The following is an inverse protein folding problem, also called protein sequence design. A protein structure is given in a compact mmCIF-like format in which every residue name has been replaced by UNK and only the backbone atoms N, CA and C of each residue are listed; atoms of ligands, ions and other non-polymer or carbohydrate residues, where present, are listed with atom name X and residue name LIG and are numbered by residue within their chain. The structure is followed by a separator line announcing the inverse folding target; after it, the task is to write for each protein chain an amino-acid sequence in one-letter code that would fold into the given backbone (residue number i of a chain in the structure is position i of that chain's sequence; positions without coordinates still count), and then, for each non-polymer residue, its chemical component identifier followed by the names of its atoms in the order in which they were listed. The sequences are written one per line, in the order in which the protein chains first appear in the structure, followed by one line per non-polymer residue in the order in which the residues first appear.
data_IF_235018646193
#
_entry.id   IF_235018646193
#
_cell.length_a   1.000
_cell.length_b   1.000
_cell.length_c   1.000
_cell.angle_alpha   90.00
_cell.angle_beta   90.00
_cell.angle_gamma   90.00
#
_symmetry.space_group_name_H-M   'P 1'
#
loop_
_entity.id
_entity.type
_entity.pdbx_description
1 polymer ?
#
# COMPACT_ATOMS: atom_id res chain seq x y z
N UNK A 1 -26.60 13.37 2.91
CA UNK A 1 -25.96 14.62 2.99
C UNK A 1 -26.77 15.68 1.70
N UNK A 2 -28.27 16.76 2.22
CA UNK A 2 -28.22 17.69 1.12
C UNK A 2 -27.40 18.80 0.29
N UNK A 3 -27.95 19.92 -0.95
CA UNK A 3 -27.25 20.43 -1.10
C UNK A 3 -26.86 21.65 -0.56
N UNK A 4 -28.02 22.21 0.40
CA UNK A 4 -27.93 22.99 1.57
C UNK A 4 -27.02 22.70 2.42
N UNK A 5 -27.13 21.23 3.10
CA UNK A 5 -25.96 21.08 3.86
C UNK A 5 -25.03 20.84 3.38
N UNK A 6 -24.64 20.44 2.38
CA UNK A 6 -23.09 21.28 1.87
C UNK A 6 -22.97 22.54 1.57
N UNK A 7 -23.31 23.06 1.25
CA UNK A 7 -23.27 24.66 1.38
C UNK A 7 -22.91 25.21 2.27
N UNK A 8 -23.40 25.18 3.18
CA UNK A 8 -23.65 25.46 5.00
C UNK A 8 -22.10 24.66 5.54
N UNK A 9 -21.82 23.62 4.84
CA UNK A 9 -20.18 23.09 5.81
C UNK A 9 -19.15 23.50 4.97
N UNK A 10 -19.21 23.83 3.77
CA UNK A 10 -18.52 24.66 3.02
C UNK A 10 -17.96 26.12 3.01
N UNK A 11 -19.93 26.65 3.80
CA UNK A 11 -19.28 28.12 4.04
C UNK A 11 -20.04 28.76 2.55
N UNK A 12 -20.46 27.93 1.24
CA UNK A 12 -20.92 28.61 0.28
C UNK A 12 -22.34 28.49 -0.03
N UNK A 13 -22.79 29.36 -1.06
CA UNK A 13 -23.70 28.84 -1.75
C UNK A 13 -23.83 27.74 -2.26
N UNK A 14 -25.13 27.13 -2.13
CA UNK A 14 -25.66 25.83 -3.13
C UNK A 14 -25.80 25.99 -4.62
N UNK A 15 -25.92 27.61 -4.74
CA UNK A 15 -25.74 27.96 -6.56
C UNK A 15 -24.03 28.58 -6.67
N UNK A 16 -23.07 28.55 -5.57
CA UNK A 16 -21.40 28.86 -5.84
C UNK A 16 -21.10 28.40 -6.96
N UNK A 17 -20.48 29.21 -7.73
CA UNK A 17 -19.35 28.59 -9.05
C UNK A 17 -18.55 27.47 -8.36
N UNK A 18 -18.31 26.17 -9.77
CA UNK A 18 -16.63 25.44 -9.33
C UNK A 18 -15.61 26.00 -8.48
N UNK A 19 -15.46 27.32 -9.10
CA UNK A 19 -14.01 27.67 -8.24
C UNK A 19 -14.39 28.38 -6.77
N UNK A 20 -15.66 29.16 -6.67
CA UNK A 20 -15.77 29.46 -5.29
C UNK A 20 -15.74 27.91 -4.43
N UNK A 21 -16.34 27.03 -4.91
CA UNK A 21 -16.51 25.80 -4.29
C UNK A 21 -15.21 25.14 -3.86
N UNK A 22 -13.73 25.37 -4.82
CA UNK A 22 -12.54 24.54 -4.81
C UNK A 22 -12.09 25.53 -3.82
N UNK A 23 -12.69 27.34 -3.94
CA UNK A 23 -11.27 28.22 -3.14
C UNK A 23 -12.01 27.91 -1.37
N UNK A 24 -13.32 27.52 -1.15
CA UNK A 24 -13.51 27.47 0.25
C UNK A 24 -13.20 26.22 0.78
N UNK A 25 -13.39 24.82 -0.08
CA UNK A 25 -12.94 23.77 0.36
C UNK A 25 -11.61 23.84 0.74
N UNK A 26 -10.47 24.25 -0.36
CA UNK A 26 -8.64 24.86 0.05
C UNK A 26 -8.38 25.26 1.35
N UNK A 27 -9.57 26.34 1.84
CA UNK A 27 -9.55 26.84 3.24
C UNK A 27 -9.55 26.33 4.08
N UNK A 28 -10.72 25.58 4.29
CA UNK A 28 -11.51 24.68 5.27
C UNK A 28 -10.54 23.19 5.72
N UNK A 29 -10.25 22.33 4.28
CA UNK A 29 -9.34 21.22 4.17
C UNK A 29 -8.04 22.02 4.85
N UNK A 30 -7.38 22.89 5.01
CA UNK A 30 -6.19 23.41 5.76
C UNK A 30 -6.51 23.71 7.32
N UNK A 31 -7.70 23.40 7.66
CA UNK A 31 -8.04 23.68 9.54
C UNK A 31 -8.22 22.52 9.57
N UNK A 32 -9.02 21.50 8.50
CA UNK A 32 -9.38 20.04 8.97
C UNK A 32 -8.14 18.97 8.70
N UNK A 33 -6.91 18.93 8.48
CA UNK A 33 -5.71 18.60 7.62
C UNK A 33 -5.00 17.56 8.63
N UNK A 34 -5.18 15.98 8.87
CA UNK A 34 -4.38 15.21 9.77
C UNK A 34 -3.56 15.56 9.90
N UNK A 35 -2.65 16.07 9.28
CA UNK A 35 -1.15 16.50 9.21
C UNK A 35 -1.10 17.70 10.93
N UNK A 36 -1.97 18.21 11.19
CA UNK A 36 -2.09 18.99 11.78
C UNK A 36 -2.57 18.90 13.70
N UNK A 37 -2.87 17.57 13.59
CA UNK A 37 -2.97 16.96 14.73
C UNK A 37 -2.03 15.96 15.15
N UNK A 38 -0.82 15.90 14.34
CA UNK A 38 0.33 14.95 14.94
C UNK A 38 0.74 15.49 16.16
N UNK A 39 0.57 14.49 16.97
CA UNK A 39 0.61 14.10 18.72
C UNK A 39 -0.53 14.44 19.10
N UNK A 40 -1.73 14.87 18.66
CA UNK A 40 -3.32 14.80 19.35
C UNK A 40 -3.56 13.46 19.96
N UNK A 41 -4.51 13.67 20.84
CA UNK A 41 -4.85 12.32 21.44
C UNK A 41 -5.57 11.29 19.83
N UNK A 42 -5.14 10.05 19.68
CA UNK A 42 -6.15 9.18 18.94
C UNK A 42 -7.67 9.42 18.82
N UNK A 43 -8.39 10.00 19.80
CA UNK A 43 -9.75 10.55 19.49
C UNK A 43 -10.09 11.74 18.51
N UNK A 44 -9.04 12.73 18.83
CA UNK A 44 -9.20 14.02 18.20
C UNK A 44 -8.66 13.99 16.85
N UNK A 45 -7.44 12.74 16.56
CA UNK A 45 -7.45 12.34 15.07
C UNK A 45 -8.22 11.97 14.34
N UNK A 46 -9.03 11.13 15.09
CA UNK A 46 -9.95 10.20 14.76
C UNK A 46 -11.61 11.66 13.98
N UNK A 47 -11.84 12.45 15.23
CA UNK A 47 -12.75 13.54 14.61
C UNK A 47 -12.39 14.15 13.74
N UNK A 48 -11.08 14.77 13.56
CA UNK A 48 -10.33 15.37 12.48
C UNK A 48 -10.28 14.93 10.82
N UNK A 49 -10.04 13.16 10.96
CA UNK A 49 -10.68 12.49 10.07
C UNK A 49 -11.82 12.86 9.51
N UNK A 50 -12.48 12.48 10.22
CA UNK A 50 -14.03 12.82 10.03
C UNK A 50 -14.59 13.33 9.27
N UNK A 51 -13.81 14.76 10.02
CA UNK A 51 -14.48 16.05 9.50
C UNK A 51 -13.64 16.20 8.03
N UNK A 52 -12.75 15.71 7.90
CA UNK A 52 -12.39 15.97 7.00
C UNK A 52 -12.44 15.41 5.23
N UNK A 53 -13.54 14.44 5.65
CA UNK A 53 -14.17 13.04 5.13
C UNK A 53 -15.36 14.24 4.56
N UNK A 54 -16.30 14.38 5.76
CA UNK A 54 -17.62 15.56 5.71
C UNK A 54 -17.63 16.47 4.75
N UNK A 55 -16.38 17.06 5.00
CA UNK A 55 -16.03 18.08 3.84
C UNK A 55 -15.69 18.04 2.43
N UNK A 56 -15.06 16.70 2.54
CA UNK A 56 -14.72 15.98 1.24
C UNK A 56 -16.02 16.22 0.18
N UNK A 57 -16.80 15.05 1.22
CA UNK A 57 -18.26 14.49 0.51
C UNK A 57 -19.12 16.03 -0.13
N UNK A 58 -18.54 17.46 0.74
CA UNK A 58 -19.83 18.27 0.59
C UNK A 58 -19.24 18.68 -0.83
N UNK A 59 -17.83 18.96 -1.01
CA UNK A 59 -17.12 19.50 -2.05
C UNK A 59 -17.66 19.12 -3.18
N UNK A 60 -17.61 17.16 -3.58
CA UNK A 60 -18.23 16.25 -4.54
C UNK A 60 -19.50 16.77 -4.81
N UNK A 61 -20.32 16.57 -3.72
CA UNK A 61 -22.17 16.96 -3.68
C UNK A 61 -22.05 18.20 -4.84
N UNK A 62 -21.54 19.43 -4.09
CA UNK A 62 -22.03 20.52 -5.27
C UNK A 62 -21.51 20.73 -6.40
N UNK A 63 -20.14 20.07 -6.79
CA UNK A 63 -19.35 20.03 -7.69
C UNK A 63 -19.86 19.28 -8.86
N UNK A 64 -20.70 18.09 -8.34
CA UNK A 64 -22.01 17.22 -9.26
C UNK A 64 -22.68 18.22 -9.24
N UNK A 65 -23.87 18.66 -8.53
CA UNK A 65 -25.17 19.62 -9.08
C UNK A 65 -24.76 20.48 -9.86
N UNK A 66 -23.39 21.55 -9.69
CA UNK A 66 -22.72 22.41 -10.61
C UNK A 66 -22.73 21.64 -11.95
N UNK A 67 -21.97 20.82 -11.92
CA UNK A 67 -21.85 19.82 -13.29
C UNK A 67 -23.20 19.57 -13.91
N UNK A 68 -23.75 19.10 -13.30
CA UNK A 68 -25.62 19.09 -13.51
C UNK A 68 -26.34 19.97 -14.30
N UNK A 69 -25.89 21.37 -13.73
CA UNK A 69 -27.00 22.56 -14.24
C UNK A 69 -25.83 22.97 -15.36
N UNK A 70 -24.95 22.99 -15.36
CA UNK A 70 -24.30 23.06 -16.44
C UNK A 70 -24.43 22.39 -18.12
N UNK A 71 -24.72 21.10 -17.51
CA UNK A 71 -24.99 19.63 -18.66
C UNK A 71 -26.94 20.29 -18.81
N UNK A 72 -27.48 20.55 -18.26
CA UNK A 72 -29.30 21.04 -18.42
C UNK A 72 -29.19 22.50 -19.10
N UNK A 73 -28.30 23.26 -19.29
CA UNK A 73 -28.04 24.50 -20.15
C UNK A 73 -27.26 24.25 -20.92
N UNK A 74 -26.46 22.90 -21.50
CA UNK A 74 -25.84 22.70 -22.54
C UNK A 74 -25.94 21.49 -23.14
N UNK A 75 -26.12 21.49 -24.95
CA UNK A 75 -26.27 20.27 -25.68
C UNK A 75 -24.93 19.56 -25.67
N UNK A 76 -24.74 17.98 -26.20
CA UNK A 76 -24.14 16.88 -25.74
C UNK A 76 -22.86 16.93 -25.97
N UNK A 77 -22.00 18.17 -25.34
CA UNK A 77 -20.35 18.22 -25.90
C UNK A 77 -19.86 18.74 -24.62
N UNK A 78 -20.18 18.65 -23.52
CA UNK A 78 -19.83 19.14 -22.40
C UNK A 78 -19.61 18.21 -21.01
N UNK A 79 -18.79 17.03 -20.95
CA UNK A 79 -19.04 16.38 -19.72
C UNK A 79 -17.40 15.83 -19.47
N UNK A 80 -16.19 16.56 -20.17
CA UNK A 80 -14.84 15.73 -19.62
C UNK A 80 -14.18 16.92 -18.65
N UNK A 81 -14.27 18.11 -18.44
CA UNK A 81 -13.53 18.87 -17.64
C UNK A 81 -13.67 18.45 -16.15
N UNK A 82 -15.23 18.17 -16.08
CA UNK A 82 -15.48 17.90 -14.45
C UNK A 82 -14.99 16.83 -14.36
N UNK A 83 -15.57 15.78 -14.64
CA UNK A 83 -15.02 14.29 -13.82
C UNK A 83 -13.42 14.51 -13.17
N UNK A 84 -12.62 15.26 -13.81
CA UNK A 84 -11.09 15.67 -13.10
C UNK A 84 -11.21 16.52 -11.95
N UNK A 85 -12.55 17.11 -11.95
CA UNK A 85 -12.59 17.97 -10.55
C UNK A 85 -13.26 16.88 -8.96
N UNK A 86 -13.77 15.44 -9.49
CA UNK A 86 -14.83 15.08 -8.92
C UNK A 86 -13.46 14.18 -8.10
N UNK A 87 -13.06 14.77 -6.52
CA UNK A 87 -12.06 14.29 -5.81
C UNK A 87 -12.49 12.93 -5.40
N UNK A 88 -12.82 11.72 -6.15
CA UNK A 88 -12.97 10.63 -5.58
C UNK A 88 -11.78 10.36 -4.65
N UNK A 89 -11.68 10.33 -2.95
CA UNK A 89 -11.07 9.46 -1.96
C UNK A 89 -10.88 7.99 -2.88
N UNK A 90 -10.41 7.78 -3.62
CA UNK A 90 -9.52 6.60 -4.32
C UNK A 90 -8.42 7.15 -3.03
N UNK A 91 -7.92 5.96 -2.35
CA UNK A 91 -6.82 5.98 -1.96
C UNK A 91 -5.30 6.49 -3.06
N UNK A 92 -5.47 7.28 -3.51
CA UNK A 92 -4.10 7.26 -4.46
C UNK A 92 -3.19 6.20 -4.06
N UNK A 93 -3.03 5.08 -4.93
CA UNK A 93 -2.17 4.09 -4.33
C UNK A 93 -0.36 5.01 -4.56
N UNK A 94 -0.56 6.14 -3.12
CA UNK A 94 1.24 6.51 -3.32
C UNK A 94 2.09 5.35 -4.12
N UNK A 95 2.57 6.12 -5.43
CA UNK A 95 3.11 5.58 -6.22
C UNK A 95 4.28 5.49 -5.88
N UNK A 96 5.03 4.73 -5.34
CA UNK A 96 5.76 4.40 -4.49
C UNK A 96 6.75 4.23 -5.91
N UNK A 97 8.03 4.71 -6.36
CA UNK A 97 8.54 4.94 -7.45
C UNK A 97 9.15 3.48 -7.53
N UNK A 98 9.08 3.10 -8.95
CA UNK A 98 8.44 1.73 -9.52
C UNK A 98 10.29 1.58 -9.48
N UNK A 99 11.08 1.21 -8.61
CA UNK A 99 12.09 1.08 -7.87
C UNK A 99 12.05 -0.40 -8.25
N UNK A 100 12.43 -1.00 -9.58
CA UNK A 100 12.31 -2.38 -9.59
C UNK A 100 13.92 -2.74 -9.43
N UNK A 101 14.49 -1.66 -8.82
CA UNK A 101 15.91 -2.41 -7.71
C UNK A 101 15.61 -3.00 -6.80
N UNK A 102 14.12 -2.40 -5.94
CA UNK A 102 14.09 -3.61 -4.48
C UNK A 102 13.82 -5.12 -4.75
N UNK A 103 13.23 -5.50 -5.88
CA UNK A 103 13.07 -6.87 -5.94
C UNK A 103 14.57 -7.25 -6.43
N UNK A 104 15.24 -6.59 -7.38
CA UNK A 104 16.94 -6.99 -7.44
C UNK A 104 17.68 -7.30 -6.22
N UNK A 105 17.20 -6.28 -4.78
CA UNK A 105 18.43 -5.84 -3.90
C UNK A 105 17.88 -7.09 -3.21
N UNK A 106 16.47 -7.01 -2.79
CA UNK A 106 16.44 -8.44 -1.76
C UNK A 106 16.80 -9.90 -2.48
N UNK A 107 16.71 -9.99 -4.02
CA UNK A 107 17.03 -11.47 -4.18
C UNK A 107 18.75 -11.28 -4.34
N UNK A 108 18.89 -10.36 -4.18
CA UNK A 108 20.48 -10.45 -3.91
C UNK A 108 21.43 -10.54 -2.59
N UNK A 109 20.78 -10.28 -1.37
CA UNK A 109 20.50 -10.02 -0.13
C UNK A 109 20.44 -11.62 0.05
N UNK A 110 19.33 -11.96 -0.35
CA UNK A 110 18.79 -13.74 -0.51
C UNK A 110 19.75 -14.35 -0.41
N UNK A 111 20.22 -14.28 -1.62
CA UNK A 111 21.19 -15.06 -2.23
C UNK A 111 22.47 -15.14 -1.42
N UNK A 112 22.74 -13.58 -0.71
CA UNK A 112 24.16 -13.40 0.14
C UNK A 112 23.45 -14.40 1.55
N UNK A 113 22.66 -14.62 1.78
CA UNK A 113 21.93 -14.86 3.03
C UNK A 113 22.03 -16.36 2.87
N UNK A 114 21.60 -17.30 1.91
CA UNK A 114 21.87 -18.14 1.63
C UNK A 114 23.09 -18.73 1.30
N UNK A 115 24.19 -18.03 0.80
CA UNK A 115 25.89 -18.52 0.88
C UNK A 115 26.84 -18.58 2.50
N UNK A 116 25.28 -17.92 3.44
CA UNK A 116 26.23 -17.68 4.85
C UNK A 116 25.80 -18.91 5.60
N UNK A 117 23.95 -18.71 5.18
CA UNK A 117 23.14 -20.25 5.73
C UNK A 117 23.91 -21.71 5.44
N UNK A 118 24.64 -21.84 4.23
CA UNK A 118 25.60 -22.82 3.42
C UNK A 118 26.80 -22.92 4.19
N UNK A 119 27.23 -22.07 4.73
CA UNK A 119 28.84 -21.99 5.28
C UNK A 119 28.97 -22.63 6.73
N UNK A 120 27.67 -21.42 7.50
CA UNK A 120 27.54 -21.78 8.96
C UNK A 120 26.06 -21.78 8.90
N UNK A 121 25.53 -22.63 8.47
CA UNK A 121 24.14 -22.80 9.07
C UNK A 121 24.09 -24.43 9.66
N UNK A 122 22.78 -25.11 10.02
CA UNK A 122 22.64 -25.91 10.25
C UNK A 122 23.29 -27.03 9.60
N UNK A 123 23.14 -27.44 8.40
CA UNK A 123 23.97 -28.37 7.70
C UNK A 123 25.44 -27.94 7.29
N UNK A 124 26.29 -27.13 7.69
CA UNK A 124 27.28 -26.01 6.63
C UNK A 124 28.08 -27.61 5.65
N UNK A 125 28.17 -26.64 4.61
CA UNK A 125 28.84 -27.35 3.63
C UNK A 125 28.21 -28.87 3.19
N UNK A 126 26.96 -29.24 3.44
CA UNK A 126 26.35 -30.28 3.00
C UNK A 126 25.58 -30.14 2.08
N UNK A 127 25.53 -31.06 0.91
CA UNK A 127 24.85 -30.89 -0.33
C UNK A 127 23.23 -31.15 0.00
N UNK A 128 23.27 -31.71 1.07
CA UNK A 128 21.26 -31.77 1.50
C UNK A 128 21.16 -30.25 1.60
N UNK A 129 21.76 -29.38 2.73
CA UNK A 129 21.64 -27.94 2.25
C UNK A 129 21.06 -27.13 0.91
N UNK A 130 21.67 -27.63 0.14
CA UNK A 130 20.84 -26.73 -1.01
C UNK A 130 19.46 -27.68 -1.77
N UNK A 131 18.88 -28.81 -1.18
CA UNK A 131 18.19 -29.22 -1.67
C UNK A 131 17.06 -28.11 -0.42
N UNK A 132 17.54 -27.51 0.45
CA UNK A 132 16.28 -26.98 1.34
C UNK A 132 16.23 -25.59 0.67
N UNK A 133 17.52 -24.78 0.08
CA UNK A 133 17.88 -23.40 0.08
C UNK A 133 17.46 -23.04 -1.09
N UNK A 134 17.47 -24.09 -2.23
CA UNK A 134 17.77 -23.82 -3.62
C UNK A 134 16.07 -23.52 -3.86
N UNK A 135 15.56 -24.69 -3.65
CA UNK A 135 13.62 -24.25 -3.58
C UNK A 135 13.11 -23.34 -3.21
N UNK A 136 13.59 -23.29 -1.85
CA UNK A 136 13.46 -22.23 -1.38
C UNK A 136 13.64 -20.65 -1.60
N UNK A 137 14.35 -20.51 -2.18
CA UNK A 137 15.11 -18.94 -3.32
C UNK A 137 14.58 -19.04 -4.36
N UNK A 138 14.51 -20.00 -4.61
CA UNK A 138 13.21 -20.10 -6.04
C UNK A 138 11.69 -19.47 -6.00
N UNK A 139 11.57 -20.24 -4.57
CA UNK A 139 9.78 -19.86 -4.60
C UNK A 139 9.79 -18.40 -3.88
N UNK A 140 10.80 -17.75 -3.25
CA UNK A 140 10.26 -16.51 -2.79
C UNK A 140 10.91 -15.69 -3.76
N UNK A 141 11.85 -15.35 -4.80
CA UNK A 141 11.91 -14.85 -6.25
C UNK A 141 11.08 -14.95 -7.05
N UNK A 142 10.40 -16.61 -7.06
CA UNK A 142 9.19 -16.60 -8.35
C UNK A 142 8.01 -15.67 -7.69
N UNK A 143 7.96 -16.05 -6.26
CA UNK A 143 6.38 -15.10 -5.83
C UNK A 143 6.66 -13.77 -5.99
N UNK A 144 7.88 -12.79 -5.42
CA UNK A 144 8.50 -11.67 -5.59
C UNK A 144 8.21 -10.87 -7.08
N UNK A 145 8.06 -11.91 -7.95
CA UNK A 145 8.24 -11.36 -9.59
C UNK A 145 7.01 -11.86 -9.77
N UNK A 146 5.62 -13.35 -9.93
CA UNK A 146 4.55 -13.36 -10.20
C UNK A 146 3.41 -13.43 -9.40
N UNK A 147 3.44 -13.20 -8.23
CA UNK A 147 2.66 -12.92 -6.87
C UNK A 147 2.05 -14.06 -7.11
N UNK A 148 2.09 -15.37 -7.75
CA UNK A 148 1.52 -16.93 -7.77
C UNK A 148 1.19 -17.64 -6.35
N UNK A 149 0.36 -17.62 -6.10
CA UNK A 149 -0.24 -18.87 -5.00
C UNK A 149 0.71 -19.80 -4.67
N UNK A 150 0.83 -20.45 -5.75
CA UNK A 150 1.57 -21.99 -5.71
C UNK A 150 3.06 -21.20 -5.43
N UNK A 151 3.77 -20.29 -5.84
CA UNK A 151 5.22 -19.86 -5.09
C UNK A 151 5.22 -19.53 -3.77
N UNK A 152 4.39 -18.73 -3.71
CA UNK A 152 4.03 -18.19 -1.94
C UNK A 152 4.00 -20.05 -0.95
N UNK A 153 3.00 -20.58 -1.36
CA UNK A 153 2.79 -21.98 -0.65
C UNK A 153 4.25 -22.30 -0.61
N UNK A 154 5.17 -22.66 -1.70
CA UNK A 154 6.82 -23.04 -1.67
C UNK A 154 7.54 -22.53 -0.84
N UNK A 155 7.55 -21.29 -0.81
CA UNK A 155 8.17 -20.32 0.62
C UNK A 155 8.14 -20.50 1.85
N UNK A 156 6.71 -20.82 1.63
CA UNK A 156 6.00 -21.17 2.78
C UNK A 156 6.53 -22.51 3.02
N UNK A 157 6.34 -23.77 2.82
CA UNK A 157 6.75 -25.06 3.12
C UNK A 157 8.37 -25.10 3.18
N UNK A 158 9.41 -24.76 2.54
CA UNK A 158 10.65 -24.60 2.57
C UNK A 158 10.99 -24.08 3.57
N UNK A 159 10.38 -22.76 3.99
CA UNK A 159 11.15 -21.82 4.26
C UNK A 159 10.63 -22.95 6.31
N UNK A 160 9.32 -23.16 6.13
CA UNK A 160 9.19 -24.01 7.41
C UNK A 160 9.68 -25.12 7.56
N UNK A 161 10.17 -25.79 6.60
CA UNK A 161 11.12 -27.10 6.93
C UNK A 161 12.56 -26.71 7.17
N UNK A 162 13.22 -25.39 6.64
CA UNK A 162 14.30 -25.20 7.11
C UNK A 162 14.35 -24.41 8.63
N UNK A 163 13.47 -23.74 9.07
CA UNK A 163 12.95 -23.25 10.35
C UNK A 163 13.00 -24.33 11.40
N UNK A 164 12.10 -25.42 10.79
CA UNK A 164 12.16 -27.19 11.55
C UNK A 164 13.72 -27.66 11.81
N UNK A 165 14.34 -27.69 10.59
CA UNK A 165 15.56 -28.34 10.91
C UNK A 165 16.71 -27.24 11.78
N UNK A 166 16.27 -26.15 11.81
CA UNK A 166 17.44 -25.17 12.78
C UNK A 166 16.97 -25.02 13.77
N UNK A 167 15.40 -25.37 14.51
CA UNK A 167 15.38 -25.78 15.67
C UNK A 167 15.83 -27.23 16.06
N UNK A 168 15.63 -28.37 15.26
CA UNK A 168 15.85 -29.73 15.51
C UNK A 168 17.06 -29.89 15.91
N UNK A 169 18.04 -28.80 15.23
CA UNK A 169 19.56 -29.16 15.22
C UNK A 169 20.16 -27.66 16.20
N UNK A 170 19.21 -27.16 16.98
CA UNK A 170 19.23 -26.31 17.63
C UNK A 170 21.06 -25.69 17.76
N UNK A 171 21.57 -25.32 17.19
CA UNK A 171 22.95 -25.02 17.27
C UNK A 171 22.90 -23.04 17.38
N UNK A 172 23.51 -22.13 18.02
CA UNK A 172 23.93 -21.18 17.76
C UNK A 172 24.11 -20.30 16.25
N UNK A 173 24.81 -20.98 15.83
CA UNK A 173 24.97 -21.32 14.51
C UNK A 173 23.54 -21.17 13.40
N UNK A 174 22.92 -21.80 13.35
CA UNK A 174 21.72 -22.37 13.11
C UNK A 174 20.72 -21.19 12.93
N UNK A 175 20.84 -20.82 14.58
CA UNK A 175 19.82 -19.33 14.94
C UNK A 175 19.56 -18.40 14.43
N UNK A 176 21.11 -18.16 14.31
CA UNK A 176 21.47 -16.90 13.69
C UNK A 176 21.56 -16.45 12.28
N UNK A 177 21.83 -18.04 11.35
CA UNK A 177 21.85 -18.30 9.97
C UNK A 177 19.93 -18.18 9.78
N UNK A 178 19.08 -18.67 10.30
CA UNK A 178 17.63 -18.71 10.08
C UNK A 178 16.61 -16.77 10.50
N UNK A 179 17.78 -16.54 11.52
CA UNK A 179 17.66 -15.23 11.53
C UNK A 179 17.63 -13.94 10.59
N UNK A 180 19.02 -14.23 9.54
CA UNK A 180 19.77 -13.48 8.75
C UNK A 180 18.97 -13.76 7.42
N UNK A 181 18.52 -15.11 7.21
CA UNK A 181 17.21 -15.19 6.21
C UNK A 181 16.39 -15.35 6.43
N UNK A 182 15.43 -14.75 7.35
CA UNK A 182 13.98 -14.25 7.44
C UNK A 182 13.98 -13.26 6.60
N UNK A 183 14.40 -12.21 7.19
CA UNK A 183 14.62 -10.19 6.34
C UNK A 183 14.29 -10.63 5.17
N UNK A 184 15.12 -11.16 4.44
CA UNK A 184 14.75 -11.11 2.83
C UNK A 184 13.63 -12.24 2.59
N UNK A 185 13.40 -13.16 2.89
CA UNK A 185 11.93 -13.41 2.51
C UNK A 185 11.66 -12.93 3.07
N UNK A 186 11.04 -12.09 3.99
CA UNK A 186 9.63 -11.66 4.54
C UNK A 186 9.93 -10.37 3.66
N UNK A 187 10.68 -10.09 3.30
CA UNK A 187 10.67 -8.25 2.15
C UNK A 187 10.04 -8.96 0.51
N UNK A 188 10.69 -10.24 0.43
CA UNK A 188 10.04 -10.70 -1.03
C UNK A 188 8.67 -10.44 -0.92
N UNK A 189 8.30 -11.87 0.56
CA UNK A 189 6.48 -11.85 0.04
C UNK A 189 5.89 -10.59 0.16
N UNK A 190 6.57 -9.34 1.30
CA UNK A 190 5.60 -8.34 1.02
C UNK A 190 5.80 -7.96 -0.34
N UNK A 191 6.59 -7.97 -1.03
CA UNK A 191 6.70 -6.92 -2.45
C UNK A 191 5.65 -8.10 -3.66
N UNK A 192 5.67 -9.25 -3.40
CA UNK A 192 4.76 -9.46 -3.73
C UNK A 192 3.26 -9.75 -3.45
N UNK A 193 3.03 -9.36 -2.42
CA UNK A 193 1.84 -9.13 -1.92
C UNK A 193 1.23 -7.64 -2.43
N UNK A 194 2.01 -6.98 -2.59
CA UNK A 194 1.70 -5.39 -2.55
C UNK A 194 1.64 -5.76 -4.39
N UNK A 195 1.96 -6.38 -4.81
CA UNK A 195 1.88 -6.64 -6.35
C UNK A 195 0.23 -6.88 -6.54
N UNK A 196 -0.22 -8.21 -5.83
CA UNK A 196 -1.81 -8.67 -5.77
C UNK A 196 -2.67 -7.84 -5.42
N UNK A 197 -2.40 -6.53 -4.23
CA UNK A 197 -3.40 -5.50 -3.86
C UNK A 197 -3.40 -4.67 -5.41
N UNK A 198 -2.68 -4.60 -6.61
CA UNK A 198 -2.27 -3.30 -7.24
C UNK A 198 -3.75 -4.09 -8.56
N UNK A 199 -4.04 -5.14 -8.67
CA UNK A 199 -5.10 -5.83 -9.51
C UNK A 199 -5.99 -6.20 -8.99
N UNK A 200 -6.62 -5.52 -7.52
CA UNK A 200 -7.92 -6.00 -7.20
C UNK A 200 -8.39 -4.37 -6.57
#
# INVERSE_FOLDING_TARGET
MTSAEAALLLGVSAESTPTEIERAFKQRARMSHPDRFTGASAAESRAAAGEFIRITEARNLLLRLAAERVGAAGGPSAPRIIESLIYTSDPTPRSFPRRSGATTIWTFLLLVASVFCFIGGTLPLSPWNLLLLVPLDVCAIAYARTSRRAALVGTLVFGAVNAAAAVTIASFGSLVALEILLAPVIALVVIGRSRLRRFV
#
